data_IF_371773203187
#
_entry.id   IF_371773203187
#
_cell.length_a   1.000
_cell.length_b   1.000
_cell.length_c   1.000
_cell.angle_alpha   90.00
_cell.angle_beta   90.00
_cell.angle_gamma   90.00
#
_symmetry.space_group_name_H-M   'P 1'
#
loop_
_entity.id
_entity.type
_entity.pdbx_description
1 polymer ?
#
# COMPACT_ATOMS: atom_id res chain seq x y z
N UNK A 1 10.56 14.25 -4.61
CA UNK A 1 9.37 13.13 -4.33
C UNK A 1 8.18 13.20 -5.42
N UNK A 2 7.89 14.47 -5.59
CA UNK A 2 6.23 14.00 -6.52
C UNK A 2 6.46 14.21 -7.83
N UNK A 3 7.86 14.05 -8.48
CA UNK A 3 8.38 13.82 -9.29
C UNK A 3 8.36 12.10 -10.03
N UNK A 4 9.09 11.56 -8.87
CA UNK A 4 8.97 9.88 -8.81
C UNK A 4 7.69 9.45 -9.04
N UNK A 5 6.49 9.98 -8.39
CA UNK A 5 5.70 9.33 -8.26
C UNK A 5 4.67 9.79 -9.57
N UNK A 6 5.18 10.74 -10.11
CA UNK A 6 4.58 11.32 -11.29
C UNK A 6 5.01 10.26 -12.51
N UNK A 7 6.52 10.08 -12.45
CA UNK A 7 7.16 8.84 -13.42
C UNK A 7 6.87 7.61 -13.41
N UNK A 8 6.83 7.23 -12.20
CA UNK A 8 6.56 5.78 -11.54
C UNK A 8 4.78 5.31 -11.94
N UNK A 9 4.30 6.46 -11.25
CA UNK A 9 2.29 5.64 -10.58
C UNK A 9 1.59 6.61 -11.67
N UNK A 10 1.74 8.02 -11.46
CA UNK A 10 0.78 8.97 -12.48
C UNK A 10 0.33 8.58 -13.77
N UNK A 11 1.55 9.26 -14.07
CA UNK A 11 1.65 9.21 -15.69
C UNK A 11 2.51 8.12 -15.92
N UNK A 12 2.59 6.74 -16.21
CA UNK A 12 2.84 5.70 -16.22
C UNK A 12 1.77 4.84 -16.32
N UNK A 13 1.99 4.76 -17.82
CA UNK A 13 0.65 3.82 -18.39
C UNK A 13 1.15 2.12 -18.48
N UNK A 14 2.15 2.17 -18.13
CA UNK A 14 3.23 0.49 -17.45
C UNK A 14 2.58 0.90 -16.08
N UNK A 15 2.04 1.45 -15.40
CA UNK A 15 2.10 0.59 -14.14
C UNK A 15 1.01 -0.21 -13.52
N UNK A 16 1.61 -1.53 -13.78
CA UNK A 16 0.94 -2.68 -14.09
C UNK A 16 1.15 -3.97 -13.18
N UNK A 17 0.46 -4.58 -12.56
CA UNK A 17 0.98 -5.97 -11.75
C UNK A 17 0.76 -7.20 -13.40
N UNK A 18 1.20 -7.98 -13.58
CA UNK A 18 1.02 -9.26 -14.21
C UNK A 18 -0.05 -8.25 -15.44
N UNK A 19 0.42 -7.61 -16.41
CA UNK A 19 -0.54 -7.50 -17.28
C UNK A 19 -1.67 -6.51 -16.90
N UNK A 20 -2.16 -6.30 -15.47
CA UNK A 20 -3.42 -5.51 -15.26
C UNK A 20 -2.82 -4.41 -14.62
N UNK A 21 -3.76 -3.33 -15.06
CA UNK A 21 -3.12 -1.39 -14.58
C UNK A 21 -3.39 -1.29 -13.13
N UNK A 22 -2.59 -0.82 -12.33
CA UNK A 22 -3.08 -0.14 -11.16
C UNK A 22 -3.36 0.92 -11.43
N UNK A 23 -4.56 1.52 -10.17
CA UNK A 23 -4.96 2.51 -10.47
C UNK A 23 -4.35 3.12 -8.72
N UNK A 24 -4.39 4.57 -8.39
CA UNK A 24 -4.15 4.96 -7.45
C UNK A 24 -5.63 4.70 -6.81
N UNK A 25 -5.37 4.82 -5.46
CA UNK A 25 -6.55 4.80 -4.49
C UNK A 25 -8.26 6.21 -4.65
N UNK A 26 -9.33 5.48 -4.91
CA UNK A 26 -10.29 6.30 -4.88
C UNK A 26 -10.86 7.35 -3.79
N UNK A 27 -11.27 8.38 -4.14
CA UNK A 27 -11.84 9.43 -3.20
C UNK A 27 -13.12 9.28 -2.45
N UNK A 28 -14.06 9.34 -1.69
CA UNK A 28 -15.08 8.84 -1.39
C UNK A 28 -15.82 8.80 -2.24
N UNK A 29 -16.10 10.09 -3.27
CA UNK A 29 -16.84 10.13 -4.24
C UNK A 29 -17.07 9.09 -5.41
N UNK A 30 -15.79 8.23 -5.34
CA UNK A 30 -15.75 7.29 -6.49
C UNK A 30 -14.02 7.98 -8.17
N UNK A 31 -14.24 9.40 -7.73
CA UNK A 31 -12.98 9.53 -8.27
C UNK A 31 -11.68 9.18 -8.28
N UNK A 32 -10.56 9.34 -8.56
CA UNK A 32 -8.74 9.06 -8.81
C UNK A 32 -8.65 10.32 -8.23
N UNK A 33 -8.12 10.05 -6.69
CA UNK A 33 -7.39 11.00 -5.65
C UNK A 33 -5.77 11.10 -6.10
N UNK A 34 -5.09 11.64 -6.84
CA UNK A 34 -3.70 11.40 -7.08
C UNK A 34 -3.13 12.23 -5.86
N UNK A 35 -3.49 12.98 -5.33
CA UNK A 35 -2.98 13.36 -4.33
C UNK A 35 -2.99 12.70 -2.54
N UNK A 36 -4.22 12.47 -2.77
CA UNK A 36 -4.76 11.22 -1.55
C UNK A 36 -3.86 10.13 -1.70
N UNK A 37 -3.34 9.81 -2.90
CA UNK A 37 -2.33 8.32 -2.79
C UNK A 37 -0.99 8.93 -2.57
N UNK A 38 -0.92 9.98 -3.30
CA UNK A 38 1.24 10.41 -2.51
C UNK A 38 1.22 10.84 -1.38
N UNK A 39 0.09 11.01 -1.01
CA UNK A 39 0.06 11.67 0.75
C UNK A 39 0.21 10.23 1.41
N UNK A 40 -0.51 9.40 0.81
CA UNK A 40 -0.13 7.62 1.61
C UNK A 40 1.02 7.20 1.50
N UNK A 41 1.93 7.80 0.34
CA UNK A 41 3.14 6.62 0.38
C UNK A 41 4.14 7.71 0.56
N UNK A 42 4.29 9.02 1.13
CA UNK A 42 5.06 9.47 1.78
C UNK A 42 4.76 9.89 3.10
N UNK A 43 3.99 10.13 3.68
CA UNK A 43 3.47 10.19 4.93
C UNK A 43 2.97 9.07 5.92
N UNK A 44 3.30 9.26 7.31
CA UNK A 44 2.43 8.06 8.19
C UNK A 44 1.73 8.98 9.07
N UNK A 45 0.69 8.15 9.72
CA UNK A 45 -0.34 9.30 10.43
C UNK A 45 -0.08 8.30 12.04
N UNK A 46 -0.32 9.91 12.67
CA UNK A 46 -0.33 9.49 14.40
C UNK A 46 -0.96 10.50 15.02
N UNK A 47 -1.59 9.63 16.15
CA UNK A 47 -2.09 10.10 16.92
C UNK A 47 -2.00 11.78 17.24
N UNK A 48 -3.23 12.32 17.41
CA UNK A 48 -3.13 13.86 18.00
C UNK A 48 -3.44 13.81 18.94
N UNK A 49 -2.73 14.57 19.97
CA UNK A 49 -3.97 15.38 21.79
C UNK A 49 -3.66 16.94 22.12
N UNK A 50 -4.36 16.77 22.69
CA UNK A 50 -4.95 17.96 23.21
C UNK A 50 -3.69 18.74 24.62
N UNK A 51 -3.68 20.06 24.74
CA UNK A 51 -3.11 20.69 25.66
C UNK A 51 -2.76 19.55 27.35
N UNK A 52 -3.66 18.95 27.09
CA UNK A 52 -3.95 18.39 28.49
C UNK A 52 -3.65 16.67 28.37
N UNK A 53 -2.96 16.37 27.15
CA UNK A 53 -2.11 15.01 27.10
C UNK A 53 -3.49 14.38 26.06
N UNK A 54 -5.02 14.55 26.36
CA UNK A 54 -6.00 13.63 25.83
C UNK A 54 -5.98 13.10 24.21
N UNK A 55 -5.79 11.86 24.02
CA UNK A 55 -5.70 11.38 22.62
C UNK A 55 -7.31 12.29 22.02
N UNK A 56 -6.96 12.34 20.74
CA UNK A 56 -8.21 13.44 20.26
C UNK A 56 -8.55 12.09 19.24
N UNK A 57 -9.76 12.41 18.36
CA UNK A 57 -10.63 11.52 17.44
C UNK A 57 -10.09 11.50 16.37
N UNK A 58 -9.70 12.93 16.19
CA UNK A 58 -8.48 13.40 15.04
C UNK A 58 -7.23 12.99 14.86
N UNK A 59 -7.01 12.15 13.60
CA UNK A 59 -5.68 11.98 13.77
C UNK A 59 -4.97 13.28 12.79
N UNK A 60 -3.37 13.46 12.52
CA UNK A 60 -2.91 14.06 11.66
C UNK A 60 -1.31 12.66 10.64
N UNK A 61 -0.91 13.39 9.78
CA UNK A 61 -0.09 12.95 9.20
C UNK A 61 0.86 13.49 9.28
N UNK A 62 2.39 13.17 8.96
CA UNK A 62 3.43 13.48 9.19
C UNK A 62 4.82 13.12 7.77
N UNK A 63 5.60 13.45 7.70
CA UNK A 63 6.23 13.10 6.61
C UNK A 63 7.14 12.11 6.99
N UNK A 64 7.41 10.99 6.22
CA UNK A 64 7.98 9.58 6.65
C UNK A 64 8.96 9.38 5.74
N UNK A 65 10.28 9.69 6.56
CA UNK A 65 11.50 9.26 5.16
C UNK A 65 11.76 7.67 4.63
N UNK A 66 11.29 6.94 6.06
CA UNK A 66 11.59 5.49 5.10
C UNK A 66 10.20 5.40 4.23
N UNK A 67 9.36 5.34 4.02
CA UNK A 67 8.48 5.62 2.64
C UNK A 67 8.98 6.10 1.59
N UNK A 68 9.50 7.88 2.03
CA UNK A 68 9.46 8.28 0.61
C UNK A 68 10.66 8.09 0.17
N UNK A 69 11.81 7.65 0.72
CA UNK A 69 13.40 7.27 0.20
C UNK A 69 12.61 5.52 -0.74
N UNK A 70 11.92 5.36 -0.27
CA UNK A 70 11.92 4.37 -1.10
C UNK A 70 10.71 4.16 -2.31
N UNK A 71 9.68 5.14 -2.59
CA UNK A 71 9.01 5.17 -3.48
C UNK A 71 8.88 4.75 -4.58
N UNK A 72 10.24 5.32 -5.13
CA UNK A 72 10.42 4.60 -6.66
C UNK A 72 10.75 2.66 -6.22
N UNK A 73 10.54 2.16 -5.26
CA UNK A 73 10.54 0.71 -5.19
C UNK A 73 9.50 0.38 -5.81
N UNK A 74 8.36 1.19 -5.75
CA UNK A 74 6.40 0.50 -5.88
C UNK A 74 6.82 0.16 -7.62
N UNK A 75 7.06 1.29 -8.40
CA UNK A 75 7.34 0.63 -9.84
C UNK A 75 8.42 -0.83 -9.94
N UNK A 76 9.60 -0.86 -9.40
CA UNK A 76 10.33 -1.55 -9.83
C UNK A 76 9.42 -3.61 -8.87
N UNK A 77 9.12 -3.07 -7.68
CA UNK A 77 8.33 -4.47 -7.42
C UNK A 77 7.00 -4.86 -8.12
N UNK A 78 6.47 -3.96 -8.62
CA UNK A 78 4.78 -4.63 -9.26
C UNK A 78 5.22 -5.16 -10.91
N UNK A 79 6.63 -4.60 -10.96
CA UNK A 79 7.07 -5.62 -12.43
C UNK A 79 7.98 -6.45 -12.10
N UNK A 80 8.20 -6.93 -10.63
CA UNK A 80 8.60 -8.33 -10.66
C UNK A 80 10.31 -8.15 -10.89
N UNK A 81 10.85 -7.28 -10.41
CA UNK A 81 12.34 -7.29 -11.08
C UNK A 81 13.19 -7.71 -10.34
N UNK A 82 13.04 -8.42 -9.01
CA UNK A 82 13.91 -8.85 -7.77
C UNK A 82 13.07 -10.17 -7.57
N UNK A 83 12.52 -11.08 -8.00
CA UNK A 83 11.65 -12.00 -7.70
C UNK A 83 12.15 -12.60 -6.35
N UNK A 84 13.51 -12.88 -6.49
CA UNK A 84 14.35 -13.75 -5.33
C UNK A 84 13.83 -13.33 -3.84
N UNK A 85 13.58 -11.67 -3.69
CA UNK A 85 13.84 -10.68 -2.46
C UNK A 85 12.19 -10.70 -2.38
N UNK A 86 11.03 -11.48 -2.97
CA UNK A 86 10.02 -10.51 -2.83
C UNK A 86 8.62 -11.95 -2.06
N UNK A 87 7.96 -11.92 -1.76
CA UNK A 87 6.95 -12.14 -1.59
C UNK A 87 5.64 -11.31 -1.85
N UNK A 88 4.87 -12.77 -2.64
CA UNK A 88 3.61 -12.23 -2.95
C UNK A 88 2.45 -12.94 -2.92
N UNK A 89 1.30 -12.22 -2.52
CA UNK A 89 0.27 -13.20 -1.12
C UNK A 89 -0.66 -12.63 -1.86
N UNK A 90 -2.06 -13.41 -1.33
CA UNK A 90 -3.30 -12.54 -1.88
C UNK A 90 -4.01 -12.87 -0.33
N UNK A 91 -4.94 -12.03 0.65
CA UNK A 91 -5.70 -12.98 1.58
C UNK A 91 -7.29 -11.55 1.68
N UNK A 92 -7.94 -12.86 2.19
CA UNK A 92 -9.06 -12.25 2.47
C UNK A 92 -9.10 -11.36 3.98
N UNK A 93 -9.40 -10.09 3.85
CA UNK A 93 -9.74 -9.10 4.84
C UNK A 93 -10.91 -8.85 5.25
N UNK A 94 -11.27 -8.04 6.15
CA UNK A 94 -12.79 -7.56 6.51
C UNK A 94 -12.24 -5.84 6.26
N UNK A 95 -13.14 -5.80 5.14
CA UNK A 95 -13.17 -3.86 5.18
C UNK A 95 -14.52 -3.64 6.22
N UNK A 96 -14.46 -2.81 7.17
CA UNK A 96 -15.16 -2.26 7.90
C UNK A 96 -16.09 -0.91 7.29
N UNK A 97 -15.56 -0.44 6.61
CA UNK A 97 -16.30 0.60 5.77
C UNK A 97 -17.12 0.11 4.59
N UNK A 98 -16.96 -0.73 3.71
CA UNK A 98 -18.04 -1.63 2.89
C UNK A 98 -18.70 -3.02 3.79
N UNK A 99 -17.79 -3.40 5.00
CA UNK A 99 -19.19 -3.90 5.44
C UNK A 99 -18.93 -5.49 4.85
N UNK A 100 -17.83 -5.74 4.30
CA UNK A 100 -17.45 -7.15 3.52
C UNK A 100 -16.08 -7.30 3.83
N UNK A 101 -15.87 -9.05 3.17
CA UNK A 101 -14.73 -9.15 2.89
C UNK A 101 -14.28 -8.66 1.62
N UNK A 102 -12.97 -8.25 1.63
CA UNK A 102 -12.40 -7.92 0.56
C UNK A 102 -10.89 -8.62 0.25
N UNK A 103 -10.39 -8.88 -1.35
CA UNK A 103 -8.83 -9.41 -1.16
C UNK A 103 -8.11 -8.23 -1.98
N UNK A 104 -7.07 -8.73 -0.64
CA UNK A 104 -5.75 -7.59 -0.84
C UNK A 104 -4.56 -8.85 -1.42
N UNK A 105 -3.78 -7.91 -2.17
CA UNK A 105 -2.69 -8.37 -2.80
C UNK A 105 -1.89 -8.00 -1.90
N UNK A 106 -0.51 -8.64 -1.58
CA UNK A 106 0.87 -8.09 -1.00
C UNK A 106 1.85 -8.44 -1.56
N UNK A 107 2.55 -7.66 -2.20
CA UNK A 107 4.12 -7.38 -2.49
C UNK A 107 5.17 -7.21 -0.78
N UNK A 108 5.85 -8.11 -0.83
CA UNK A 108 6.41 -8.56 0.58
C UNK A 108 8.21 -7.99 -0.07
N UNK A 109 8.84 -6.96 0.27
CA UNK A 109 10.29 -7.20 -0.05
C UNK A 109 10.91 -7.35 0.97
N UNK A 110 11.48 -8.97 1.67
CA UNK A 110 11.81 -9.42 2.60
C UNK A 110 13.29 -8.65 2.89
N UNK A 111 13.68 -8.49 1.95
CA UNK A 111 15.42 -7.47 2.39
C UNK A 111 15.43 -6.39 2.63
N UNK A 112 14.38 -5.71 1.96
CA UNK A 112 14.14 -3.75 2.07
C UNK A 112 13.02 -3.66 3.27
N UNK A 113 12.68 -4.80 3.62
CA UNK A 113 11.38 -4.72 4.33
C UNK A 113 10.17 -3.58 4.29
N UNK A 114 9.50 -3.64 2.83
CA UNK A 114 8.78 -3.06 1.90
C UNK A 114 7.72 -3.52 1.92
N UNK A 115 6.61 -2.94 1.96
CA UNK A 115 5.60 -3.88 1.84
C UNK A 115 4.27 -2.77 0.72
N UNK A 116 4.25 -3.50 -0.29
CA UNK A 116 3.30 -2.89 -1.00
C UNK A 116 1.41 -3.80 -1.28
N UNK A 117 0.55 -3.02 -1.12
CA UNK A 117 -1.00 -3.15 -0.98
C UNK A 117 -1.38 -2.94 -1.85
N UNK A 118 -2.62 -3.83 -2.84
CA UNK A 118 -3.11 -3.29 -3.51
C UNK A 118 -4.61 -4.09 -3.92
N UNK A 119 -6.01 -3.99 -4.02
CA UNK A 119 -6.62 -4.62 -4.30
C UNK A 119 -7.29 -4.50 -5.90
N UNK A 120 -8.24 -5.72 -6.03
CA UNK A 120 -8.49 -5.94 -7.26
C UNK A 120 -10.18 -5.66 -7.48
N UNK A 121 -10.38 -4.81 -7.79
CA UNK A 121 -12.08 -4.43 -8.11
C UNK A 121 -12.33 -4.70 -9.07
N UNK A 122 -14.13 -5.49 -8.88
CA UNK A 122 -14.96 -6.04 -9.88
C UNK A 122 -14.26 -7.20 -10.87
N UNK A 123 -13.02 -7.44 -10.22
CA UNK A 123 -12.30 -8.69 -10.86
C UNK A 123 -11.43 -7.73 -12.80
N UNK A 124 -11.81 -6.65 -12.40
CA UNK A 124 -10.84 -5.88 -13.47
C UNK A 124 -9.84 -5.34 -12.91
N UNK A 125 -9.10 -4.23 -12.68
CA UNK A 125 -8.32 -3.84 -12.04
C UNK A 125 -7.78 -3.08 -10.69
N UNK A 126 -6.52 -2.92 -10.37
CA UNK A 126 -5.91 -3.15 -9.69
C UNK A 126 -6.37 -1.38 -8.97
N UNK A 127 -6.41 -1.48 -7.70
CA UNK A 127 -6.39 0.10 -6.80
C UNK A 127 -5.52 -0.04 -5.69
N UNK A 128 -4.24 0.58 -6.04
CA UNK A 128 -2.86 0.78 -5.09
C UNK A 128 -3.63 1.18 -3.89
N UNK A 129 -3.37 0.21 -2.77
CA UNK A 129 -3.83 1.11 -1.10
C UNK A 129 -2.69 1.65 -0.86
N UNK A 130 -2.01 1.11 -0.30
CA UNK A 130 -0.49 1.84 0.19
C UNK A 130 0.22 0.91 0.55
N UNK A 131 1.63 1.77 0.51
CA UNK A 131 3.17 1.36 0.69
C UNK A 131 3.86 1.55 2.17
N UNK A 132 4.19 0.86 2.53
CA UNK A 132 4.89 1.19 3.70
C UNK A 132 6.47 0.42 4.31
N UNK A 133 7.07 1.02 5.23
CA UNK A 133 8.18 0.25 5.47
C UNK A 133 8.34 -0.64 6.86
N UNK A 134 8.53 -1.47 7.03
CA UNK A 134 8.29 -2.49 8.56
C UNK A 134 9.65 -1.73 9.84
N UNK A 135 9.01 -0.87 10.33
CA UNK A 135 10.16 -0.28 10.90
C UNK A 135 10.07 -1.06 12.78
N UNK A 136 9.43 -2.09 12.55
CA UNK A 136 9.28 -2.82 13.97
C UNK A 136 9.26 -3.97 13.59
N UNK A 137 9.29 -4.75 14.68
CA UNK A 137 9.47 -6.35 14.97
C UNK A 137 8.25 -7.63 14.86
N UNK A 138 7.06 -6.29 15.50
CA UNK A 138 6.01 -7.08 15.41
C UNK A 138 5.35 -6.45 14.20
N UNK A 139 5.14 -6.14 13.54
CA UNK A 139 4.91 -5.51 12.45
C UNK A 139 5.05 -6.42 11.01
N UNK A 140 6.55 -7.14 11.07
CA UNK A 140 6.59 -8.02 10.46
C UNK A 140 6.23 -9.27 10.98
N UNK A 141 5.92 -9.55 12.17
CA UNK A 141 5.68 -11.20 12.95
C UNK A 141 3.86 -10.83 12.14
N UNK A 142 3.14 -9.66 12.30
CA UNK A 142 1.73 -9.55 11.84
C UNK A 142 1.68 -10.07 10.66
N UNK A 143 2.64 -9.53 9.63
CA UNK A 143 2.57 -9.61 8.26
C UNK A 143 2.74 -10.84 8.10
N UNK A 144 3.60 -12.00 8.55
CA UNK A 144 3.84 -13.54 8.36
C UNK A 144 2.74 -14.40 9.08
N UNK A 145 1.70 -13.47 9.96
CA UNK A 145 0.61 -14.13 10.33
C UNK A 145 -0.30 -14.27 9.19
N UNK A 146 -0.46 -12.81 8.57
CA UNK A 146 -1.48 -13.07 7.38
C UNK A 146 -1.06 -13.79 6.36
N UNK A 147 0.30 -14.01 6.06
CA UNK A 147 0.89 -14.91 5.10
C UNK A 147 0.45 -16.10 5.14
N UNK A 148 0.39 -16.96 6.32
CA UNK A 148 0.01 -18.14 6.67
C UNK A 148 -1.49 -18.07 6.18
N UNK A 149 -2.33 -17.15 6.30
CA UNK A 149 -3.25 -17.44 5.40
C UNK A 149 -4.16 -17.19 4.11
N UNK A 150 -3.06 -16.64 3.25
CA UNK A 150 -3.06 -16.44 2.79
C UNK A 150 -4.10 -17.81 1.16
N UNK A 151 -4.38 -16.93 -0.01
CA UNK A 151 -5.20 -17.63 -1.09
C UNK A 151 -4.25 -18.78 -1.89
N UNK A 152 -4.94 -19.69 -2.37
CA UNK A 152 -4.02 -20.85 -3.31
C UNK A 152 -3.73 -19.46 -4.53
N UNK A 153 -4.18 -18.65 -4.85
CA UNK A 153 -4.07 -17.97 -6.10
C UNK A 153 -3.76 -16.69 -5.61
N UNK A 154 -3.09 -16.01 -6.35
CA UNK A 154 -2.32 -14.35 -6.61
C UNK A 154 -3.39 -13.45 -7.12
N UNK A 155 -4.18 -13.34 -6.70
CA UNK A 155 -5.63 -12.62 -8.04
C UNK A 155 -4.81 -10.92 -7.44
#
# INVERSE_FOLDING_TARGET
LRRIYDRDIENNPDFKFRGIQIHPLKSEEGQLDMDRTFTHLTTKEYASFDAEGNELDEKHREFDIQRSKRLHWINHHVHEKTPANIDIFTVVEWDKKKRQDVKHTYIYDRVGKYVIIFDRRAQKDFYLLTAYYLDAPYAEKALKKKMKKKEPEVI
#
